data_IF_606797787002
#
_entry.id   IF_606797787002
#
_cell.length_a   1.000
_cell.length_b   1.000
_cell.length_c   1.000
_cell.angle_alpha   90.00
_cell.angle_beta   90.00
_cell.angle_gamma   90.00
#
_symmetry.space_group_name_H-M   'P 1'
#
loop_
_entity.id
_entity.type
_entity.pdbx_description
1 polymer ?
#
# COMPACT_ATOMS: atom_id res chain seq x y z
N UNK A 1 -43.46 -37.34 25.25
CA UNK A 1 -43.34 -36.75 23.91
C UNK A 1 -42.67 -34.90 24.42
N UNK A 2 -43.17 -34.44 25.37
CA UNK A 2 -42.75 -33.17 25.19
C UNK A 2 -41.28 -33.11 25.56
N UNK A 3 -40.71 -34.00 26.46
CA UNK A 3 -39.16 -33.48 26.96
C UNK A 3 -38.27 -33.59 25.01
N UNK A 4 -38.59 -34.28 24.00
CA UNK A 4 -38.25 -34.48 23.17
C UNK A 4 -38.16 -33.13 22.38
N UNK A 5 -39.57 -32.78 22.62
CA UNK A 5 -39.62 -30.88 21.74
C UNK A 5 -38.77 -30.33 22.56
N UNK A 6 -38.59 -29.92 23.86
CA UNK A 6 -37.85 -29.30 24.79
C UNK A 6 -36.53 -29.73 24.53
N UNK A 7 -35.82 -30.68 24.10
CA UNK A 7 -34.63 -30.69 23.71
C UNK A 7 -34.37 -30.79 22.11
N UNK A 8 -34.94 -31.01 21.13
CA UNK A 8 -34.89 -29.95 20.25
C UNK A 8 -35.35 -29.11 19.71
N UNK A 9 -35.73 -27.92 20.67
CA UNK A 9 -35.72 -26.79 20.78
C UNK A 9 -34.21 -25.92 21.49
N UNK A 10 -33.74 -26.93 22.30
CA UNK A 10 -32.51 -26.39 22.38
C UNK A 10 -31.43 -26.76 22.07
N UNK A 11 -31.35 -28.08 20.91
CA UNK A 11 -30.69 -27.82 20.01
C UNK A 11 -30.75 -26.88 19.34
N UNK A 12 -31.78 -27.36 18.75
CA UNK A 12 -31.87 -25.61 17.37
C UNK A 12 -31.41 -24.05 17.83
N UNK A 13 -31.75 -23.78 18.93
CA UNK A 13 -31.15 -22.68 20.00
C UNK A 13 -29.99 -22.88 19.57
N UNK A 14 -29.23 -23.73 20.16
CA UNK A 14 -27.72 -23.71 20.78
C UNK A 14 -26.91 -23.65 18.94
N UNK A 15 -27.96 -24.76 18.09
CA UNK A 15 -27.40 -24.56 16.80
C UNK A 15 -27.21 -23.31 16.18
N UNK A 16 -28.40 -22.30 15.89
CA UNK A 16 -28.77 -20.59 15.92
C UNK A 16 -27.47 -19.84 16.39
N UNK A 17 -27.50 -19.96 18.07
CA UNK A 17 -26.46 -19.62 18.84
C UNK A 17 -24.91 -19.46 17.60
N UNK A 18 -24.78 -20.70 17.70
CA UNK A 18 -23.30 -20.74 17.12
C UNK A 18 -22.98 -20.49 15.92
N UNK A 19 -24.62 -20.45 14.63
CA UNK A 19 -24.09 -20.14 13.56
C UNK A 19 -23.89 -18.27 13.83
N UNK A 20 -24.67 -18.04 14.40
CA UNK A 20 -24.69 -16.26 14.39
C UNK A 20 -23.16 -16.11 15.16
N UNK A 21 -22.90 -16.41 16.36
CA UNK A 21 -21.46 -16.35 16.89
C UNK A 21 -20.56 -16.56 15.73
N UNK A 22 -20.36 -17.41 14.93
CA UNK A 22 -19.69 -17.49 13.97
C UNK A 22 -19.20 -16.96 12.42
N UNK A 23 -20.96 -16.54 12.48
CA UNK A 23 -20.78 -15.31 11.21
C UNK A 23 -20.38 -13.74 12.07
N UNK A 24 -20.48 -13.32 13.23
CA UNK A 24 -19.80 -12.24 13.95
C UNK A 24 -18.32 -11.89 14.37
N UNK A 25 -18.45 -13.50 14.55
CA UNK A 25 -16.87 -13.82 14.95
C UNK A 25 -15.80 -13.16 13.07
N UNK A 26 -16.56 -13.68 11.75
CA UNK A 26 -15.89 -14.05 10.81
C UNK A 26 -16.15 -12.57 10.38
N UNK A 27 -17.32 -11.95 10.19
CA UNK A 27 -17.37 -10.21 10.04
C UNK A 27 -16.27 -9.23 10.73
N UNK A 28 -16.02 -9.71 12.00
CA UNK A 28 -15.20 -8.82 12.97
C UNK A 28 -13.78 -9.24 12.77
N UNK A 29 -13.12 -10.16 11.72
CA UNK A 29 -11.99 -10.79 11.46
C UNK A 29 -11.76 -10.07 9.51
N UNK A 30 -12.66 -9.89 9.30
CA UNK A 30 -12.59 -9.54 7.74
C UNK A 30 -12.78 -8.09 7.88
N UNK A 31 -13.04 -7.48 8.60
CA UNK A 31 -13.19 -6.51 8.92
C UNK A 31 -11.69 -5.74 9.21
N UNK A 32 -11.32 -6.50 10.71
CA UNK A 32 -9.77 -6.12 10.78
C UNK A 32 -9.07 -6.61 10.13
N UNK A 33 -8.69 -7.28 9.23
CA UNK A 33 -8.30 -7.66 7.84
C UNK A 33 -7.79 -6.29 6.96
N UNK A 34 -9.74 -6.02 6.61
CA UNK A 34 -9.86 -4.94 5.48
C UNK A 34 -9.38 -3.73 5.86
N UNK A 35 -9.14 -3.29 7.74
CA UNK A 35 -8.74 -2.11 8.14
C UNK A 35 -7.44 -2.16 8.04
N UNK A 36 -6.09 -3.10 8.55
CA UNK A 36 -5.05 -3.72 8.03
C UNK A 36 -4.31 -3.17 6.92
N UNK A 37 -5.22 -4.10 5.49
CA UNK A 37 -5.03 -3.45 4.58
C UNK A 37 -4.95 -2.44 3.54
N UNK A 38 -6.39 -1.84 4.27
CA UNK A 38 -6.31 0.09 4.01
C UNK A 38 -5.53 0.72 4.82
N UNK A 39 -4.64 0.63 6.33
CA UNK A 39 -3.19 0.89 6.50
C UNK A 39 -2.27 0.99 5.70
N UNK A 40 -2.29 -0.17 5.77
CA UNK A 40 -0.90 -0.59 5.04
C UNK A 40 -0.62 0.15 3.59
N UNK A 41 -1.46 0.32 2.57
CA UNK A 41 -1.81 1.12 1.03
C UNK A 41 -2.01 2.50 1.70
N UNK A 42 -2.96 2.79 2.96
CA UNK A 42 -2.40 4.41 2.80
C UNK A 42 -1.19 4.97 3.60
N UNK A 43 -0.57 4.31 4.34
CA UNK A 43 1.06 4.06 4.45
C UNK A 43 2.00 4.61 3.57
N UNK A 44 1.66 3.91 2.38
CA UNK A 44 2.30 3.75 1.31
C UNK A 44 2.04 5.07 0.26
N UNK A 45 1.00 5.50 0.07
CA UNK A 45 0.81 6.54 -0.16
C UNK A 45 1.08 7.78 0.72
N UNK A 46 1.22 7.68 1.59
CA UNK A 46 1.81 8.84 2.09
C UNK A 46 3.59 8.92 2.09
N UNK A 47 4.07 7.76 1.89
CA UNK A 47 5.40 7.93 1.47
C UNK A 47 5.64 8.22 0.16
N UNK A 48 4.77 7.85 -0.60
CA UNK A 48 4.85 8.56 -1.97
C UNK A 48 4.29 10.18 -1.80
N UNK A 49 3.34 10.96 -1.31
CA UNK A 49 3.59 11.76 -1.11
C UNK A 49 4.58 12.63 -0.41
N UNK A 50 5.57 11.96 0.74
CA UNK A 50 6.37 12.23 1.71
C UNK A 50 7.56 12.58 0.03
N UNK A 51 7.82 11.65 -0.62
CA UNK A 51 8.79 11.22 -1.31
C UNK A 51 8.89 12.65 -2.83
N UNK A 52 7.23 12.87 -3.05
CA UNK A 52 6.93 13.95 -4.07
C UNK A 52 7.57 15.21 -3.35
N UNK A 53 7.05 15.54 -1.97
CA UNK A 53 7.90 16.49 -1.62
C UNK A 53 8.95 16.91 -1.58
N UNK A 54 10.12 15.84 -1.48
CA UNK A 54 11.45 15.46 -1.19
C UNK A 54 11.47 16.21 -3.10
N UNK A 55 10.95 15.50 -4.37
CA UNK A 55 11.21 15.75 -5.73
C UNK A 55 10.73 17.25 -6.05
N UNK A 56 10.01 17.61 -5.16
CA UNK A 56 9.66 19.66 -4.97
C UNK A 56 10.42 19.99 -4.81
N UNK A 57 11.12 20.12 -3.59
CA UNK A 57 12.31 20.91 -3.18
C UNK A 57 13.87 20.53 -3.88
N UNK A 58 13.69 19.60 -4.35
CA UNK A 58 14.58 19.44 -5.92
C UNK A 58 14.86 19.75 -6.79
N UNK A 59 13.45 20.17 -7.30
CA UNK A 59 13.24 20.99 -8.64
C UNK A 59 13.50 22.68 -8.25
N UNK A 60 13.24 22.74 -7.26
CA UNK A 60 13.14 23.78 -6.60
C UNK A 60 14.63 24.49 -6.38
N UNK A 61 15.83 23.65 -6.25
CA UNK A 61 17.22 23.98 -6.04
C UNK A 61 17.45 23.98 -7.47
N UNK A 62 16.88 22.94 -8.40
CA UNK A 62 17.12 23.23 -10.14
C UNK A 62 17.04 24.22 -10.52
N UNK A 63 15.70 25.47 -10.29
CA UNK A 63 15.17 26.67 -10.37
C UNK A 63 15.80 27.83 -9.89
N UNK A 64 16.73 27.61 -9.04
CA UNK A 64 17.06 29.05 -8.48
C UNK A 64 18.06 29.28 -9.72
N UNK A 65 17.56 30.39 -9.57
CA UNK A 65 18.33 31.84 -10.87
C UNK A 65 17.80 31.62 -12.03
N UNK A 66 16.99 30.97 -12.55
CA UNK A 66 16.31 29.83 -14.02
C UNK A 66 15.14 31.28 -14.16
N UNK A 67 14.95 32.12 -15.34
CA UNK A 67 13.75 32.34 -15.58
C UNK A 67 12.55 31.34 -15.89
N UNK A 68 11.79 31.11 -15.14
CA UNK A 68 10.75 30.58 -15.43
C UNK A 68 9.58 31.46 -16.26
N UNK A 69 9.46 31.38 -17.53
CA UNK A 69 8.69 31.48 -18.54
C UNK A 69 7.03 32.04 -17.58
N UNK A 70 6.29 32.14 -18.42
CA UNK A 70 4.88 32.11 -18.01
C UNK A 70 4.60 30.28 -18.25
N UNK A 71 4.49 29.61 -19.08
CA UNK A 71 4.67 27.81 -18.93
C UNK A 71 4.99 27.52 -18.06
N UNK A 72 6.25 27.60 -17.72
CA UNK A 72 7.07 26.91 -17.09
C UNK A 72 6.33 27.54 -14.72
N UNK A 73 5.98 28.40 -14.90
CA UNK A 73 5.42 28.82 -13.34
C UNK A 73 4.33 28.49 -13.34
N UNK A 74 3.30 28.43 -14.34
CA UNK A 74 2.03 27.32 -14.58
C UNK A 74 2.41 26.04 -14.10
N UNK A 75 2.98 25.23 -14.83
CA UNK A 75 3.08 23.95 -14.22
C UNK A 75 3.98 23.83 -13.55
N UNK A 76 4.83 24.54 -13.11
CA UNK A 76 5.42 24.38 -11.19
C UNK A 76 4.16 24.93 -10.72
N UNK A 77 3.43 25.77 -10.56
CA UNK A 77 2.22 25.83 -9.67
C UNK A 77 1.14 24.42 -9.62
N UNK A 78 0.92 23.84 -10.60
CA UNK A 78 0.37 22.25 -10.79
C UNK A 78 1.14 21.87 -10.56
N UNK A 79 2.21 21.72 -10.16
CA UNK A 79 2.79 20.43 -9.51
C UNK A 79 2.60 20.54 -8.01
N UNK A 80 3.01 22.23 -7.39
CA UNK A 80 2.58 22.54 -5.86
C UNK A 80 1.29 22.18 -5.77
N UNK A 81 0.48 21.85 -6.03
CA UNK A 81 -0.83 22.03 -5.90
C UNK A 81 -1.16 20.33 -6.16
N UNK A 82 -1.19 19.66 -6.73
CA UNK A 82 -0.76 18.73 -6.59
C UNK A 82 -0.70 18.04 -5.47
N UNK A 83 0.79 18.39 -5.32
CA UNK A 83 1.06 17.88 -3.53
C UNK A 83 -0.03 18.36 -2.36
N UNK A 84 -0.65 19.56 -2.36
CA UNK A 84 -1.58 19.96 -1.75
C UNK A 84 -3.00 19.48 -1.60
N UNK A 85 -2.89 18.78 -2.73
CA UNK A 85 -4.41 17.97 -2.88
C UNK A 85 -3.89 16.60 -2.78
N UNK A 86 -3.10 15.93 -3.17
CA UNK A 86 -2.33 14.53 -2.62
C UNK A 86 -2.61 14.87 -0.61
N UNK A 87 -2.08 15.60 -0.09
CA UNK A 87 -2.10 15.05 0.91
C UNK A 87 -3.66 15.62 1.67
N UNK A 88 -4.29 16.96 1.11
CA UNK A 88 -5.76 16.37 1.75
C UNK A 88 -6.35 15.16 1.14
N UNK A 89 -6.26 14.84 0.00
CA UNK A 89 -6.99 13.31 -0.28
C UNK A 89 -6.52 12.18 0.47
N UNK A 90 -5.22 11.86 0.67
CA UNK A 90 -4.76 10.53 1.82
C UNK A 90 -5.63 11.09 2.79
N UNK A 91 -6.00 12.05 3.75
CA UNK A 91 -6.52 12.38 5.32
C UNK A 91 -7.88 12.06 5.13
N UNK A 92 -8.60 12.12 3.68
CA UNK A 92 -9.69 12.12 3.51
C UNK A 92 -10.00 10.30 3.08
N UNK A 93 -9.28 9.16 3.23
CA UNK A 93 -9.46 7.82 2.61
C UNK A 93 -9.86 7.57 4.00
N UNK A 94 -10.65 6.65 3.42
CA UNK A 94 -11.91 5.64 4.28
C UNK A 94 -11.80 4.36 3.67
N UNK A 95 -11.40 3.98 2.60
CA UNK A 95 -11.41 2.63 1.82
C UNK A 95 -10.39 2.75 0.51
N UNK A 96 -9.99 1.61 0.42
CA UNK A 96 -8.68 1.56 -0.33
C UNK A 96 -9.20 1.67 -1.71
N UNK A 97 -10.18 1.67 -2.50
CA UNK A 97 -10.49 2.03 -3.38
C UNK A 97 -9.90 3.54 -4.04
N UNK A 98 -10.15 4.21 -2.46
CA UNK A 98 -9.94 6.08 -2.70
C UNK A 98 -8.66 6.31 -3.02
N UNK A 99 -7.88 5.23 -3.02
CA UNK A 99 -6.53 5.19 -2.82
C UNK A 99 -5.98 5.92 -4.42
N UNK A 100 -6.92 5.21 -5.56
CA UNK A 100 -6.63 5.24 -6.56
C UNK A 100 -5.95 6.92 -6.98
N UNK A 101 -7.29 7.60 -6.26
CA UNK A 101 -7.38 9.28 -6.73
C UNK A 101 -5.82 10.12 -6.14
N UNK A 102 -5.58 9.73 -5.15
CA UNK A 102 -4.35 10.17 -4.40
C UNK A 102 -2.83 10.00 -5.39
N UNK A 103 -3.03 8.65 -6.04
CA UNK A 103 -1.94 8.09 -7.18
C UNK A 103 -2.47 9.14 -8.23
N UNK A 104 -3.53 9.35 -8.78
CA UNK A 104 -3.63 10.15 -10.23
C UNK A 104 -2.93 11.40 -9.83
N UNK A 105 -3.09 11.78 -8.73
CA UNK A 105 -3.13 13.31 -8.15
C UNK A 105 -1.16 13.75 -8.06
N UNK A 106 -0.74 12.67 -7.36
CA UNK A 106 0.96 12.08 -7.70
C UNK A 106 1.63 12.45 -9.12
N UNK A 107 0.95 11.47 -10.00
CA UNK A 107 1.10 11.41 -11.46
C UNK A 107 1.03 12.27 -12.00
N UNK A 108 -0.06 13.43 -11.78
CA UNK A 108 -0.12 14.76 -12.83
C UNK A 108 1.01 15.61 -12.12
N UNK A 109 1.21 15.98 -10.73
CA UNK A 109 1.99 16.48 -10.28
C UNK A 109 3.58 16.09 -11.17
N UNK A 110 3.82 14.90 -10.80
CA UNK A 110 5.30 14.50 -11.02
C UNK A 110 5.34 14.80 -13.08
N UNK A 111 4.48 14.51 -13.99
CA UNK A 111 4.30 14.91 -15.00
C UNK A 111 4.27 16.42 -15.45
N UNK A 112 3.68 17.10 -14.35
CA UNK A 112 4.09 18.77 -14.54
C UNK A 112 5.28 19.23 -13.78
N UNK A 113 6.05 18.62 -13.43
CA UNK A 113 7.73 18.62 -12.83
C UNK A 113 8.68 18.52 -13.83
N UNK A 114 8.33 17.28 -14.83
CA UNK A 114 8.67 16.79 -16.05
C UNK A 114 8.41 18.16 -17.27
N UNK A 115 7.23 18.64 -17.34
CA UNK A 115 6.97 19.61 -18.10
C UNK A 115 7.73 20.85 -17.90
N UNK A 116 7.99 21.59 -16.40
CA UNK A 116 8.91 22.18 -15.97
C UNK A 116 10.40 22.30 -16.41
N UNK A 117 10.55 21.09 -16.48
CA UNK A 117 11.88 20.69 -17.10
C UNK A 117 12.57 21.04 -18.14
N UNK A 118 11.37 20.02 -18.76
CA UNK A 118 11.42 20.58 -20.66
C UNK A 118 11.52 21.72 -20.91
N UNK A 119 10.33 22.67 -20.07
CA UNK A 119 10.28 23.86 -21.03
C UNK A 119 11.59 25.03 -20.78
N UNK A 120 12.38 24.56 -18.95
CA UNK A 120 13.35 25.62 -18.97
C UNK A 120 14.49 24.78 -19.69
N UNK A 121 14.56 23.81 -20.02
CA UNK A 121 16.02 23.59 -20.90
C UNK A 121 15.86 23.67 -22.21
N UNK A 122 14.46 24.13 -23.09
CA UNK A 122 13.88 24.28 -24.18
C UNK A 122 14.03 23.11 -24.96
N UNK A 123 13.50 22.00 -23.85
CA UNK A 123 13.01 20.59 -24.79
C UNK A 123 11.65 20.55 -25.41
N UNK A 124 11.22 19.77 -26.16
CA UNK A 124 10.43 19.48 -26.07
C UNK A 124 9.21 18.90 -24.95
N UNK A 125 7.72 19.08 -24.74
CA UNK A 125 7.33 18.69 -23.82
C UNK A 125 7.14 17.00 -23.63
N UNK A 126 6.72 16.32 -22.32
CA UNK A 126 6.82 15.22 -22.37
C UNK A 126 5.82 14.67 -23.01
N UNK A 127 5.53 13.62 -23.52
CA UNK A 127 4.27 12.88 -23.89
C UNK A 127 3.79 12.54 -22.23
N UNK A 128 2.71 12.42 -22.04
CA UNK A 128 1.75 11.42 -21.01
C UNK A 128 2.21 10.49 -21.52
N UNK A 129 3.18 10.14 -20.31
CA UNK A 129 2.87 8.14 -20.44
C UNK A 129 3.13 8.40 -18.94
N UNK A 130 2.32 6.62 -19.06
CA UNK A 130 2.28 6.21 -17.40
C UNK A 130 3.91 6.30 -16.52
N UNK A 131 3.61 6.20 -15.09
CA UNK A 131 4.60 5.88 -14.53
C UNK A 131 5.82 4.88 -15.01
N UNK A 132 6.98 4.63 -14.14
CA UNK A 132 7.50 3.58 -14.50
C UNK A 132 7.16 2.65 -13.57
N UNK A 133 6.93 1.31 -14.52
CA UNK A 133 6.50 0.19 -14.09
C UNK A 133 7.01 -0.45 -12.75
N UNK A 134 8.34 -0.46 -13.20
CA UNK A 134 9.40 -0.73 -11.47
C UNK A 134 8.94 -0.39 -10.46
N UNK A 135 9.42 1.36 -10.33
CA UNK A 135 9.05 2.49 -8.93
C UNK A 135 8.45 3.54 -9.85
N UNK A 136 6.97 3.49 -9.15
CA UNK A 136 6.59 4.78 -9.76
C UNK A 136 7.10 5.94 -9.23
N UNK A 137 7.25 5.86 -8.51
CA UNK A 137 8.21 7.17 -7.85
C UNK A 137 9.33 7.76 -8.77
N UNK A 138 10.02 7.10 -9.61
CA UNK A 138 10.63 7.70 -10.87
C UNK A 138 10.42 8.55 -11.63
N UNK A 139 8.17 8.61 -11.78
CA UNK A 139 7.64 9.36 -13.02
C UNK A 139 7.99 8.55 -13.70
N UNK A 140 7.45 9.72 -14.59
CA UNK A 140 6.78 9.45 -16.18
C UNK A 140 8.02 8.50 -16.74
N UNK A 141 7.38 7.39 -17.68
CA UNK A 141 8.41 6.33 -17.86
C UNK A 141 8.44 6.90 -19.57
N UNK A 142 9.73 6.82 -20.55
CA UNK A 142 10.50 7.41 -21.77
C UNK A 142 10.04 6.21 -22.59
N UNK A 143 10.31 5.06 -22.47
CA UNK A 143 9.93 4.05 -23.14
C UNK A 143 9.72 2.68 -22.76
N UNK A 144 9.38 1.48 -23.48
CA UNK A 144 8.74 0.19 -23.07
C UNK A 144 10.01 -0.74 -23.07
N UNK A 145 10.06 -1.27 -22.05
CA UNK A 145 11.15 -2.18 -22.61
C UNK A 145 10.25 -3.71 -22.00
N UNK A 146 10.88 -4.94 -23.06
CA UNK A 146 10.32 -6.53 -22.36
C UNK A 146 11.45 -6.74 -21.25
N UNK A 147 10.46 -6.65 -20.59
CA UNK A 147 10.72 -7.98 -19.27
C UNK A 147 10.12 -8.67 -18.64
N UNK A 148 10.58 -10.08 -17.87
CA UNK A 148 9.89 -10.51 -17.16
C UNK A 148 10.38 -10.90 -15.72
N UNK A 149 9.16 -11.27 -14.36
CA UNK A 149 9.82 -11.55 -13.19
C UNK A 149 10.39 -12.77 -13.27
N UNK A 150 11.29 -13.42 -12.39
CA UNK A 150 11.86 -14.21 -12.27
C UNK A 150 10.01 -15.93 -11.99
N UNK A 151 10.48 -16.51 -13.06
CA UNK A 151 9.64 -17.55 -13.39
C UNK A 151 8.39 -16.96 -14.44
N UNK A 152 8.21 -15.56 -14.64
CA UNK A 152 7.49 -14.88 -15.16
C UNK A 152 7.79 -14.89 -17.02
N UNK A 153 6.50 -14.62 -17.71
CA UNK A 153 6.55 -14.24 -19.42
C UNK A 153 6.95 -13.23 -19.20
N UNK A 154 8.00 -13.07 -20.03
CA UNK A 154 8.15 -11.49 -20.96
C UNK A 154 7.18 -10.91 -21.16
N UNK A 155 7.40 -9.68 -21.09
CA UNK A 155 6.26 -8.79 -21.70
C UNK A 155 6.74 -7.21 -21.22
N UNK A 156 5.76 -6.33 -22.56
CA UNK A 156 6.55 -5.00 -22.69
C UNK A 156 5.88 -4.52 -21.43
N UNK A 157 7.10 -3.54 -20.43
CA UNK A 157 6.26 -2.36 -19.34
C UNK A 157 6.84 -1.15 -19.57
N UNK A 158 6.11 -0.14 -19.46
CA UNK A 158 6.72 1.09 -19.75
C UNK A 158 7.66 1.08 -17.97
N UNK A 159 9.18 1.84 -18.48
CA UNK A 159 10.29 2.46 -17.91
C UNK A 159 10.54 3.89 -17.44
N UNK A 160 11.28 4.03 -16.83
CA UNK A 160 11.67 5.08 -16.65
C UNK A 160 13.02 5.40 -17.35
N UNK A 161 13.87 6.39 -17.98
CA UNK A 161 15.56 6.41 -18.52
C UNK A 161 15.80 5.32 -17.67
N UNK A 162 16.26 5.29 -16.55
CA UNK A 162 17.81 4.39 -15.70
C UNK A 162 17.19 2.72 -15.37
N UNK A 163 16.04 2.80 -15.45
CA UNK A 163 15.25 1.11 -15.53
C UNK A 163 15.26 0.56 -16.60
N UNK A 164 15.08 1.85 -18.13
CA UNK A 164 15.52 1.12 -19.49
C UNK A 164 16.66 0.55 -19.93
N UNK A 165 17.70 1.34 -19.04
CA UNK A 165 19.34 1.43 -19.06
C UNK A 165 19.57 -0.42 -18.55
N UNK A 166 18.69 0.14 -17.17
CA UNK A 166 19.26 -1.14 -16.23
C UNK A 166 18.87 -2.67 -16.95
N UNK A 167 17.14 -2.62 -17.16
CA UNK A 167 16.87 -3.70 -17.86
C UNK A 167 17.87 -4.22 -18.90
N UNK A 168 18.18 -3.28 -20.51
CA UNK A 168 18.58 -3.94 -21.16
C UNK A 168 20.17 -4.06 -21.04
N UNK A 169 20.58 -3.63 -19.99
CA UNK A 169 22.24 -3.91 -19.35
C UNK A 169 21.93 -5.56 -18.72
N UNK A 170 20.84 -5.98 -18.86
CA UNK A 170 20.53 -7.60 -18.06
C UNK A 170 20.83 -7.17 -16.19
N UNK A 171 20.88 -5.84 -15.75
CA UNK A 171 20.73 -5.34 -13.94
C UNK A 171 19.29 -5.53 -13.57
N UNK A 172 19.27 -5.69 -12.94
CA UNK A 172 17.75 -5.51 -11.70
C UNK A 172 17.25 -4.24 -12.02
N UNK A 173 16.01 -4.11 -12.55
CA UNK A 173 15.68 -2.87 -12.49
C UNK A 173 15.36 -2.36 -10.61
N UNK A 174 15.30 -0.61 -10.71
CA UNK A 174 14.94 -0.18 -8.99
C UNK A 174 13.15 -0.81 -9.05
N UNK A 175 13.33 -1.21 -7.79
CA UNK A 175 11.70 -2.22 -7.85
C UNK A 175 11.55 -1.82 -6.39
N UNK A 176 10.31 -0.96 -6.40
CA UNK A 176 9.17 -0.31 -5.65
C UNK A 176 8.90 -1.28 -4.92
N UNK A 177 9.74 -2.10 -3.08
CA UNK A 177 8.96 -2.56 -2.29
C UNK A 177 7.94 -1.84 -1.27
N UNK A 178 6.92 -2.36 -1.15
CA UNK A 178 5.93 -1.53 -0.14
C UNK A 178 6.09 -2.66 1.64
N UNK A 179 5.07 -2.20 2.78
CA UNK A 179 5.12 -3.51 3.23
C UNK A 179 3.82 -3.74 3.54
N UNK A 180 4.07 -5.47 3.61
CA UNK A 180 2.83 -6.31 3.94
C UNK A 180 3.23 -6.90 5.06
N UNK A 181 2.31 -6.57 6.35
CA UNK A 181 2.96 -7.30 7.57
C UNK A 181 4.32 -6.95 7.80
N UNK A 182 5.21 -7.64 8.07
CA UNK A 182 6.65 -7.16 8.42
C UNK A 182 7.67 -7.91 7.24
N UNK A 183 7.00 -8.26 5.75
CA UNK A 183 7.56 -7.99 4.82
C UNK A 183 7.80 -7.26 3.67
N UNK A 184 9.10 -6.89 3.30
CA UNK A 184 8.73 -5.87 1.96
C UNK A 184 8.71 -6.59 0.42
N UNK A 185 7.90 -6.68 0.23
CA UNK A 185 7.37 -7.44 -1.37
C UNK A 185 7.35 -6.18 -2.47
N UNK A 186 7.79 -6.33 -3.49
CA UNK A 186 7.22 -5.68 -5.02
C UNK A 186 5.81 -5.04 -4.73
N UNK A 187 5.37 -3.90 -4.84
CA UNK A 187 3.94 -3.36 -4.88
C UNK A 187 2.61 -4.52 -5.63
N UNK A 188 3.29 -4.66 -6.86
CA UNK A 188 2.27 -5.75 -7.46
C UNK A 188 2.50 -7.11 -6.93
N UNK A 189 3.18 -7.24 -5.88
CA UNK A 189 2.59 -8.67 -5.10
C UNK A 189 1.97 -8.59 -3.80
N UNK A 190 1.68 -7.07 -3.92
CA UNK A 190 1.17 -6.86 -2.01
C UNK A 190 -0.43 -6.74 -1.67
N UNK A 191 -0.42 -7.90 -2.71
CA UNK A 191 -2.34 -8.32 -2.32
C UNK A 191 -3.31 -7.05 -3.24
N UNK A 192 -4.49 -7.75 -2.98
CA UNK A 192 -5.72 -7.16 -3.66
C UNK A 192 -6.12 -5.89 -3.33
N UNK A 193 -5.75 -5.29 -1.96
CA UNK A 193 -5.67 -4.07 -1.36
C UNK A 193 -5.11 -3.27 -2.31
N UNK A 194 -3.86 -3.53 -3.24
CA UNK A 194 -2.79 -2.27 -3.38
C UNK A 194 -3.55 -2.15 -5.18
N UNK A 195 -4.65 -3.41 -5.27
CA UNK A 195 -5.09 -2.99 -6.86
C UNK A 195 -5.33 -1.59 -7.08
N UNK A 196 -6.02 -0.60 -6.67
CA UNK A 196 -6.30 0.88 -6.90
C UNK A 196 -5.46 1.12 -6.78
N UNK A 197 -4.22 1.72 -6.26
CA UNK A 197 -2.96 1.75 -6.42
C UNK A 197 -2.32 1.79 -7.70
N UNK A 198 -2.08 0.66 -7.94
CA UNK A 198 -1.60 0.13 -9.51
C UNK A 198 -2.71 0.87 -10.66
N UNK A 199 -4.04 0.85 -10.56
CA UNK A 199 -4.80 1.30 -11.12
C UNK A 199 -4.56 3.07 -11.32
N UNK A 200 -4.40 3.75 -9.85
CA UNK A 200 -3.72 5.28 -10.46
C UNK A 200 -2.84 5.31 -11.40
N UNK A 201 -1.79 4.15 -11.59
CA UNK A 201 -0.89 4.53 -12.27
C UNK A 201 -1.08 4.30 -13.77
N UNK A 202 -1.95 3.46 -13.79
CA UNK A 202 -1.94 2.57 -14.84
C UNK A 202 -3.34 2.54 -15.77
N UNK A 203 -3.96 3.53 -15.23
CA UNK A 203 -5.52 2.71 -15.05
C UNK A 203 -5.94 3.62 -16.95
N UNK A 204 -5.05 4.52 -17.33
CA UNK A 204 -5.10 5.43 -18.41
C UNK A 204 -4.77 3.85 -19.87
N UNK A 205 -4.26 3.02 -19.14
CA UNK A 205 -3.27 2.14 -20.91
C UNK A 205 -4.24 1.02 -21.05
N UNK A 206 -5.71 1.03 -20.25
CA UNK A 206 -6.49 -0.04 -20.32
C UNK A 206 -5.90 -1.21 -19.90
N UNK A 207 -7.08 -2.32 -19.49
CA UNK A 207 -7.09 -3.09 -18.80
C UNK A 207 -5.60 -4.20 -18.47
N UNK A 208 -5.31 -4.38 -19.87
CA UNK A 208 -3.66 -4.82 -20.21
C UNK A 208 -2.39 -4.98 -19.33
N UNK A 209 -2.72 -3.99 -18.57
CA UNK A 209 -1.60 -4.01 -17.18
C UNK A 209 -2.38 -4.59 -15.43
N UNK A 210 -3.61 -4.71 -15.50
CA UNK A 210 -4.54 -4.81 -14.57
C UNK A 210 -4.82 -6.85 -15.01
N UNK A 211 -4.24 -7.08 -15.99
CA UNK A 211 -4.35 -8.68 -16.53
C UNK A 211 -3.07 -8.58 -15.84
N UNK A 212 -1.56 -8.61 -15.34
CA UNK A 212 -0.68 -8.29 -14.74
C UNK A 212 -1.04 -8.66 -13.04
N UNK A 213 -1.67 -7.61 -12.43
CA UNK A 213 -2.01 -8.16 -11.02
C UNK A 213 -3.11 -8.81 -11.03
N UNK A 214 -4.16 -9.55 -11.82
CA UNK A 214 -5.23 -10.20 -11.41
C UNK A 214 -4.14 -12.12 -11.83
N UNK A 215 -2.73 -11.54 -12.77
CA UNK A 215 -2.07 -12.78 -13.12
C UNK A 215 -1.32 -13.10 -12.37
N UNK A 216 -1.21 -12.40 -10.82
CA UNK A 216 -0.76 -12.48 -9.26
C UNK A 216 -1.97 -13.74 -8.71
N UNK A 217 -3.12 -13.20 -8.90
CA UNK A 217 -4.24 -13.94 -8.09
C UNK A 217 -4.54 -15.38 -8.68
N UNK A 218 -3.69 -15.25 -10.05
CA UNK A 218 -4.33 -17.13 -10.79
C UNK A 218 -2.65 -18.01 -10.80
N UNK A 219 -1.64 -16.88 -10.34
CA UNK A 219 -0.64 -17.36 -9.88
C UNK A 219 -0.61 -17.71 -8.54
N UNK A 220 -1.11 -17.60 -7.76
CA UNK A 220 -1.71 -17.80 -6.01
C UNK A 220 -2.55 -19.03 -6.05
N UNK A 221 -2.94 -19.39 -6.92
CA UNK A 221 -3.94 -20.43 -7.34
C UNK A 221 -3.57 -21.68 -7.72
N UNK A 222 -2.43 -21.38 -8.40
CA UNK A 222 -1.22 -22.45 -9.01
C UNK A 222 0.08 -22.50 -8.40
N UNK A 223 0.33 -21.56 -7.58
CA UNK A 223 1.73 -21.65 -6.40
C UNK A 223 1.06 -22.30 -5.47
N UNK A 224 0.67 -23.47 -5.55
CA UNK A 224 -0.01 -24.87 -4.74
C UNK A 224 1.41 -24.97 -4.62
N UNK A 225 2.19 -24.46 -2.99
CA UNK A 225 3.32 -25.34 -2.81
C UNK A 225 4.49 -24.17 -2.32
N UNK A 226 4.33 -23.03 -1.91
CA UNK A 226 5.31 -22.33 -0.64
C UNK A 226 5.20 -21.10 -0.43
N UNK A 227 5.52 -21.52 1.01
CA UNK A 227 4.98 -20.22 2.20
C UNK A 227 3.69 -20.16 2.57
N UNK A 228 3.65 -20.46 3.80
CA UNK A 228 2.47 -20.21 4.99
C UNK A 228 1.18 -20.60 5.30
N UNK A 229 0.88 -21.70 5.05
CA UNK A 229 0.10 -22.42 5.67
C UNK A 229 -0.25 -22.74 7.55
N UNK A 230 -0.10 -21.39 8.03
CA UNK A 230 0.05 -21.27 9.80
C UNK A 230 -1.57 -20.68 9.82
N UNK A 231 -2.40 -21.32 9.91
CA UNK A 231 -3.57 -20.99 10.75
C UNK A 231 -4.39 -22.07 10.22
N UNK A 232 -4.30 -23.34 10.92
CA UNK A 232 -5.68 -24.21 11.37
C UNK A 232 -6.45 -24.21 10.93
N UNK A 233 -7.10 -25.65 10.40
CA UNK A 233 -8.43 -26.09 10.10
C UNK A 233 -8.37 -27.44 9.02
N UNK A 234 -8.30 -28.09 9.48
CA UNK A 234 -8.76 -29.30 8.36
C UNK A 234 -9.96 -29.32 7.66
N UNK A 235 -9.68 -29.73 6.16
CA UNK A 235 -10.57 -29.42 5.22
C UNK A 235 -11.32 -31.67 5.36
N UNK A 236 -11.57 -31.75 6.05
CA UNK A 236 -12.84 -33.03 6.02
C UNK A 236 -13.59 -32.99 4.55
N UNK A 237 -13.10 -33.42 3.66
CA UNK A 237 -13.56 -34.06 2.40
C UNK A 237 -13.69 -35.19 2.07
N UNK A 238 -15.17 -35.65 2.23
CA UNK A 238 -15.71 -37.17 2.03
C UNK A 238 -14.78 -38.04 1.01
N UNK A 239 -14.76 -39.33 1.38
CA UNK A 239 -14.40 -40.34 0.07
C UNK A 239 -14.78 -41.38 1.19
N UNK A 240 -15.75 -42.57 0.13
CA UNK A 240 -15.95 -43.83 0.06
C UNK A 240 -14.91 -44.52 -0.47
N UNK A 241 -14.85 -45.44 0.30
CA UNK A 241 -14.33 -46.88 0.10
C UNK A 241 -13.27 -47.35 0.90
N UNK A 242 -12.99 -49.02 1.23
CA UNK A 242 -12.65 -50.01 1.31
C UNK A 242 -11.53 -50.30 2.06
N UNK A 243 -11.98 -51.66 3.13
CA UNK A 243 -10.66 -52.38 3.23
C UNK A 243 -10.12 -52.05 4.66
N UNK A 244 -9.74 -52.97 5.54
CA UNK A 244 -10.48 -54.44 6.00
C UNK A 244 -9.15 -54.90 7.46
N UNK A 245 -9.20 -55.59 8.11
CA UNK A 245 -8.66 -55.83 9.56
C UNK A 245 -6.99 -55.93 8.75
N UNK A 246 -6.57 -55.65 10.15
CA UNK A 246 -4.71 -56.31 10.09
C UNK A 246 -4.42 -55.37 11.29
N UNK A 247 -3.98 -56.34 12.49
CA UNK A 247 -3.75 -55.50 13.61
C UNK A 247 -1.90 -55.51 13.77
N UNK A 248 -1.48 -54.95 14.97
CA UNK A 248 -0.35 -55.67 15.81
C UNK A 248 0.62 -54.81 15.88
N UNK A 249 1.24 -55.10 17.59
CA UNK A 249 2.22 -54.54 17.84
C UNK A 249 2.69 -53.03 18.10
N UNK A 250 3.07 -52.35 19.35
CA UNK A 250 3.84 -52.31 20.14
C UNK A 250 5.01 -51.75 20.00
N UNK A 251 4.91 -50.74 21.21
CA UNK A 251 6.02 -49.57 20.89
C UNK A 251 6.19 -48.56 22.21
N UNK A 252 6.19 -48.97 23.21
CA UNK A 252 5.92 -48.03 24.45
C UNK A 252 7.27 -46.78 24.40
N UNK A 253 7.55 -46.15 24.82
CA UNK A 253 8.00 -44.96 25.35
C UNK A 253 7.57 -43.06 25.70
N UNK A 254 7.72 -43.57 27.23
CA UNK A 254 6.71 -42.36 27.63
C UNK A 254 7.28 -42.02 28.60
N UNK A 255 7.81 -40.62 29.16
CA UNK A 255 7.89 -39.95 30.20
C UNK A 255 9.31 -39.24 30.54
N UNK A 256 9.31 -38.16 31.43
CA UNK A 256 10.17 -37.06 31.49
C UNK A 256 9.90 -35.70 31.25
N UNK A 257 9.53 -34.83 31.09
CA UNK A 257 9.66 -33.50 32.22
C UNK A 257 10.67 -32.60 31.79
N UNK A 258 10.10 -31.45 31.84
CA UNK A 258 9.96 -30.72 32.58
C UNK A 258 11.15 -30.19 33.22
N UNK A 259 11.25 -28.78 32.65
CA UNK A 259 12.70 -27.76 33.28
C UNK A 259 12.67 -26.30 33.00
N UNK A 260 12.45 -25.38 33.34
CA UNK A 260 12.88 -23.95 33.38
C UNK A 260 13.45 -23.37 32.57
N UNK A 261 12.95 -22.18 32.34
CA UNK A 261 13.71 -21.27 31.50
C UNK A 261 12.93 -20.10 32.65
N UNK A 262 14.27 -19.60 33.63
CA UNK A 262 13.49 -18.86 34.39
C UNK A 262 14.47 -17.27 33.69
N UNK A 263 13.92 -16.38 33.43
CA UNK A 263 14.52 -14.91 33.08
C UNK A 263 14.13 -13.73 34.13
N UNK A 264 14.92 -13.77 34.72
CA UNK A 264 15.26 -12.87 36.03
C UNK A 264 14.51 -10.99 35.34
N UNK A 265 13.25 -11.05 36.51
CA UNK A 265 12.74 -9.60 36.92
C UNK A 265 14.08 -8.60 36.74
N UNK A 266 14.23 -7.71 36.29
CA UNK A 266 14.17 -5.94 36.71
C UNK A 266 14.67 -5.53 35.35
N UNK A 267 13.85 -4.55 35.29
CA UNK A 267 13.82 -2.65 34.74
C UNK A 267 12.54 -2.64 34.79
N UNK A 268 12.36 -1.47 35.12
CA UNK A 268 11.51 0.25 35.34
C UNK A 268 10.61 -0.03 34.38
N UNK A 269 9.18 0.43 34.57
CA UNK A 269 7.99 1.12 34.30
C UNK A 269 8.35 2.35 34.37
N UNK A 270 8.02 3.21 33.37
CA UNK A 270 7.57 4.60 34.07
C UNK A 270 6.40 5.12 32.76
N UNK A 271 5.60 5.48 33.01
CA UNK A 271 4.65 6.02 31.86
C UNK A 271 4.70 7.37 31.99
N UNK A 272 4.60 8.02 30.71
CA UNK A 272 4.89 8.92 30.44
C UNK A 272 3.92 9.12 29.29
N UNK A 273 2.55 9.66 29.15
CA UNK A 273 2.35 11.02 29.67
C UNK A 273 2.49 12.13 28.87
N UNK A 274 0.99 12.24 28.41
CA UNK A 274 1.30 13.23 26.99
C UNK A 274 1.50 14.74 27.31
N UNK A 275 2.52 15.75 26.80
CA UNK A 275 1.70 17.09 26.28
C UNK A 275 2.20 17.40 24.87
N UNK A 276 1.13 17.96 24.74
CA UNK A 276 1.46 19.12 23.10
C UNK A 276 2.28 20.22 23.62
N UNK A 277 2.90 20.23 23.14
CA UNK A 277 3.68 21.73 22.83
C UNK A 277 3.46 22.69 21.87
N UNK A 278 2.18 23.35 22.51
CA UNK A 278 2.11 24.81 22.19
C UNK A 278 3.02 25.72 21.61
N UNK A 279 3.10 26.06 20.23
CA UNK A 279 4.04 27.76 20.10
C UNK A 279 3.66 28.65 20.55
N UNK A 280 4.64 28.93 20.95
CA UNK A 280 4.44 30.16 22.34
C UNK A 280 5.18 31.48 21.18
N UNK A 281 4.13 32.36 20.55
CA UNK A 281 4.48 33.68 19.77
C UNK A 281 4.16 34.96 21.14
N UNK A 282 5.13 35.13 21.68
CA UNK A 282 5.84 36.34 22.14
C UNK A 282 5.39 37.79 21.58
N UNK A 283 4.43 38.25 22.29
CA UNK A 283 4.49 39.89 22.63
C UNK A 283 4.86 40.64 21.71
N UNK A 284 4.74 42.10 20.96
CA UNK A 284 4.61 42.34 20.75
C UNK A 284 3.65 44.00 20.35
N UNK A 285 3.36 44.96 22.00
CA UNK A 285 3.04 45.67 21.94
C UNK A 285 3.07 47.26 21.25
N UNK A 286 2.59 48.07 20.73
CA UNK A 286 3.18 48.85 19.55
C UNK A 286 2.16 50.02 19.11
N UNK A 287 1.76 50.80 20.27
CA UNK A 287 1.02 52.02 19.96
C UNK A 287 0.03 52.42 19.34
N UNK A 288 -0.67 52.76 19.47
CA UNK A 288 -1.74 53.67 18.81
C UNK A 288 -1.15 55.03 18.46
N UNK A 289 -1.99 55.70 16.94
CA UNK A 289 -1.57 57.18 16.38
C UNK A 289 -2.74 57.56 15.78
N UNK A 290 -3.73 58.85 16.61
CA UNK A 290 -4.79 59.34 16.03
C UNK A 290 -4.58 59.49 14.35
N UNK A 291 -5.41 59.74 14.11
CA UNK A 291 -6.20 61.64 13.26
C UNK A 291 -5.86 61.26 11.71
N UNK A 292 -6.78 61.36 11.14
CA UNK A 292 -7.11 62.31 9.76
C UNK A 292 -7.21 61.15 8.90
N UNK A 293 -8.16 61.17 7.55
CA UNK A 293 -8.81 62.01 7.19
C UNK A 293 -8.24 62.78 5.98
N UNK A 294 -8.64 62.82 4.51
CA UNK A 294 -8.30 62.87 3.63
C UNK A 294 -9.07 62.41 2.22
N UNK A 295 -10.38 63.07 1.76
CA UNK A 295 -11.11 62.92 0.70
C UNK A 295 -9.71 62.94 -0.52
N UNK A 296 -9.74 62.40 -1.80
CA UNK A 296 -9.84 62.84 -3.20
C UNK A 296 -9.71 61.60 -3.80
#
# INVERSE_FOLDING_TARGET
MEFILLIAVIVIAALAYRSYRRTQLETKKRDEISSAELESVKRTADEDITKFGEELQDLDLDMVGKDLGDGARQDYQRALDSYESAKQAVGQVTQAEQIKHVIEILEDGRYAMACVRARVNGEPLPQRRPSCFFNPQHGPSVADVTWAPPGGAPREVPACAADVERVRAGAEPDVRKVMVGPQRVPYWEAGPAYSPYAQGMFGGLGGVMTGMFIGTMLGGMFAGGGYGDYAGGGFDGGGFDGGGDGGGYDGGDGGGDGGDFDFSQDSGGDFGGGDSGGWDFGGGDGGGFDGGGFDF
#
